data_IF_624479560593
#
_entry.id   IF_624479560593
#
_cell.length_a   1.000
_cell.length_b   1.000
_cell.length_c   1.000
_cell.angle_alpha   90.00
_cell.angle_beta   90.00
_cell.angle_gamma   90.00
#
_symmetry.space_group_name_H-M   'P 1'
#
loop_
_entity.id
_entity.type
_entity.pdbx_description
1 polymer ?
#
# COMPACT_ATOMS: atom_id res chain seq x y z
N UNK A 1 -3.08 3.27 16.91
CA UNK A 1 -3.84 2.23 16.34
C UNK A 1 -5.20 1.58 16.57
N UNK A 2 -6.14 1.57 16.13
CA UNK A 2 -7.30 0.39 16.06
C UNK A 2 -8.31 0.08 15.16
N UNK A 3 -8.60 -1.18 15.17
CA UNK A 3 -8.66 -1.89 13.95
C UNK A 3 -10.48 -1.42 14.04
N UNK A 4 -11.01 -1.14 12.51
CA UNK A 4 -12.62 -0.93 12.76
C UNK A 4 -13.23 -2.06 11.62
N UNK A 5 -14.22 -2.07 11.69
CA UNK A 5 -15.19 -3.26 11.03
C UNK A 5 -15.36 -2.50 9.82
N UNK A 6 -14.85 -3.44 8.51
CA UNK A 6 -15.17 -3.41 7.65
C UNK A 6 -16.65 -3.12 6.94
N UNK A 7 -17.24 -2.20 6.34
CA UNK A 7 -18.90 -2.55 6.13
C UNK A 7 -18.98 -2.94 4.40
N UNK A 8 -20.26 -3.33 4.35
CA UNK A 8 -19.87 -2.67 2.73
C UNK A 8 -19.98 -1.79 2.00
N UNK A 9 -20.43 -0.57 2.32
CA UNK A 9 -20.18 0.81 1.80
C UNK A 9 -18.61 0.83 1.65
N UNK A 10 -17.76 0.45 2.83
CA UNK A 10 -15.94 0.68 2.70
C UNK A 10 -15.51 -0.43 2.00
N UNK A 11 -15.92 -1.32 1.49
CA UNK A 11 -15.60 -2.38 0.56
C UNK A 11 -16.02 -2.26 -1.09
N UNK A 12 -17.03 -0.88 -1.17
CA UNK A 12 -17.15 -0.56 -2.44
C UNK A 12 -16.87 0.50 -2.66
N UNK A 13 -16.29 1.44 -1.22
CA UNK A 13 -15.41 2.85 -1.81
C UNK A 13 -13.52 2.43 -2.17
N UNK A 14 -13.29 1.09 -1.40
CA UNK A 14 -12.07 0.73 -1.48
C UNK A 14 -11.73 0.26 -3.15
N UNK A 15 -12.68 -0.51 -3.24
CA UNK A 15 -13.07 -1.08 -4.66
C UNK A 15 -12.82 0.16 -5.79
N UNK A 16 -13.44 0.99 -5.81
CA UNK A 16 -13.51 2.32 -6.63
C UNK A 16 -11.83 3.28 -6.53
N UNK A 17 -11.34 2.93 -5.36
CA UNK A 17 -9.69 3.46 -4.88
C UNK A 17 -8.73 2.66 -5.76
N UNK A 18 -9.17 1.64 -5.73
CA UNK A 18 -7.91 0.99 -5.93
C UNK A 18 -7.74 0.69 -7.66
N UNK A 19 -9.03 0.85 -8.30
CA UNK A 19 -9.36 0.96 -9.87
C UNK A 19 -8.42 1.74 -10.45
N UNK A 20 -8.51 2.85 -9.29
CA UNK A 20 -7.50 3.83 -10.13
C UNK A 20 -5.89 3.60 -9.65
N UNK A 21 -5.41 3.05 -9.33
CA UNK A 21 -3.77 2.60 -8.93
C UNK A 21 -3.44 1.58 -10.20
N UNK A 22 -2.81 1.84 -11.15
CA UNK A 22 -2.14 1.31 -11.97
C UNK A 22 -2.05 -0.34 -11.97
N UNK A 23 -1.20 -0.85 -10.37
CA UNK A 23 -1.35 -2.14 -10.16
C UNK A 23 -2.60 -2.90 -10.15
N UNK A 24 -3.40 -2.75 -9.78
CA UNK A 24 -4.57 -2.90 -9.87
C UNK A 24 -5.78 -2.74 -10.82
N UNK A 25 -5.80 -1.95 -12.08
CA UNK A 25 -6.57 -1.14 -12.61
C UNK A 25 -6.63 -2.31 -13.68
N UNK A 26 -5.74 -3.32 -14.06
CA UNK A 26 -5.71 -4.70 -15.24
C UNK A 26 -6.01 -5.60 -14.44
N UNK A 27 -5.97 -5.86 -13.00
CA UNK A 27 -6.64 -6.74 -12.53
C UNK A 27 -7.83 -7.70 -13.04
N UNK A 28 -7.54 -8.99 -13.07
CA UNK A 28 -9.50 -9.62 -13.08
C UNK A 28 -9.98 -9.22 -12.03
N UNK A 29 -11.46 -9.35 -12.68
CA UNK A 29 -12.56 -9.13 -11.31
C UNK A 29 -12.60 -10.34 -10.44
N UNK A 30 -12.32 -11.46 -11.21
CA UNK A 30 -12.69 -12.65 -9.51
C UNK A 30 -11.56 -12.42 -9.01
N UNK A 31 -10.03 -11.62 -9.38
CA UNK A 31 -9.03 -11.88 -8.62
C UNK A 31 -9.07 -10.49 -7.44
N UNK A 32 -9.46 -9.64 -7.88
CA UNK A 32 -9.36 -8.26 -7.29
C UNK A 32 -10.67 -8.39 -6.21
N UNK A 33 -11.85 -9.15 -6.83
CA UNK A 33 -12.78 -9.72 -5.25
C UNK A 33 -12.42 -10.12 -4.27
N UNK A 34 -11.81 -11.20 -4.66
CA UNK A 34 -10.89 -11.75 -3.40
C UNK A 34 -9.93 -11.05 -2.40
N UNK A 35 -9.35 -10.49 -3.35
CA UNK A 35 -8.62 -8.87 -2.60
C UNK A 35 -9.28 -8.02 -1.61
N UNK A 36 -10.51 -7.79 -2.21
CA UNK A 36 -11.37 -6.84 -1.46
C UNK A 36 -11.90 -7.98 0.12
N UNK A 37 -11.99 -9.22 -0.32
CA UNK A 37 -12.63 -9.96 0.96
C UNK A 37 -11.39 -9.67 1.99
N UNK A 38 -10.51 -9.47 1.85
CA UNK A 38 -9.10 -9.63 2.68
C UNK A 38 -8.92 -8.23 4.01
N UNK A 39 -8.88 -6.99 2.83
CA UNK A 39 -8.85 -5.96 3.65
C UNK A 39 -9.14 -5.49 5.33
N UNK A 40 -8.26 -5.21 5.63
CA UNK A 40 -8.83 -4.56 7.10
C UNK A 40 -8.61 -2.78 6.61
N UNK A 41 -9.35 -2.73 8.04
CA UNK A 41 -9.54 -1.08 8.08
C UNK A 41 -9.23 -0.22 9.46
N UNK A 42 -7.97 0.38 9.43
CA UNK A 42 -7.21 0.81 10.52
C UNK A 42 -7.39 2.05 10.84
N UNK A 43 -7.88 2.78 12.06
CA UNK A 43 -7.60 3.90 12.36
C UNK A 43 -6.64 4.86 12.70
N UNK A 44 -5.92 5.55 12.53
CA UNK A 44 -5.07 6.12 13.25
C UNK A 44 -4.68 7.22 13.62
N UNK A 45 -4.23 7.84 14.84
CA UNK A 45 -4.26 9.53 15.45
C UNK A 45 -3.09 10.33 14.92
N UNK A 46 -3.56 11.39 14.68
CA UNK A 46 -2.17 12.48 14.39
C UNK A 46 -0.96 12.15 14.92
N UNK A 47 0.34 12.11 14.07
CA UNK A 47 1.50 11.79 14.86
C UNK A 47 1.47 10.45 14.47
N UNK A 48 0.73 9.10 14.84
CA UNK A 48 0.89 8.07 14.58
C UNK A 48 1.82 7.66 13.85
N UNK A 49 3.10 6.90 13.72
CA UNK A 49 3.75 5.80 13.01
C UNK A 49 3.12 5.06 11.91
N UNK A 50 2.67 4.95 10.52
CA UNK A 50 2.35 3.77 9.99
C UNK A 50 3.57 2.89 9.39
N UNK A 51 4.38 3.29 9.10
CA UNK A 51 5.46 2.20 9.24
C UNK A 51 6.83 3.36 9.12
N UNK A 52 8.25 2.60 9.11
CA UNK A 52 9.36 3.06 9.03
C UNK A 52 10.18 2.31 8.17
N UNK A 53 11.26 3.90 7.39
CA UNK A 53 12.18 4.02 7.29
C UNK A 53 13.11 3.00 7.10
N UNK A 54 13.37 1.32 7.01
CA UNK A 54 14.40 0.24 6.79
C UNK A 54 13.71 -0.93 7.64
N UNK A 55 12.46 -0.60 7.68
CA UNK A 55 11.24 -1.59 8.12
C UNK A 55 11.14 -2.94 6.98
N UNK A 56 10.98 -3.92 6.86
CA UNK A 56 11.03 -4.74 5.98
C UNK A 56 9.05 -4.42 5.80
N UNK A 57 8.97 -3.96 4.23
CA UNK A 57 7.21 -3.67 3.73
C UNK A 57 6.83 -5.55 3.71
N UNK A 58 6.03 -5.09 4.81
CA UNK A 58 4.77 -6.33 4.62
C UNK A 58 3.28 -5.55 4.62
N UNK A 59 2.72 -4.76 3.82
CA UNK A 59 1.59 -4.45 3.82
C UNK A 59 1.98 -3.40 2.52
N UNK A 60 0.46 -3.08 2.14
CA UNK A 60 -0.22 -2.18 1.21
C UNK A 60 -0.78 -1.37 1.86
N UNK A 61 -0.98 0.03 2.10
CA UNK A 61 -2.17 1.15 2.23
C UNK A 61 -2.92 1.59 1.16
N UNK A 62 -4.18 2.11 1.25
CA UNK A 62 -4.39 3.05 0.69
C UNK A 62 -5.14 4.39 1.46
N UNK A 63 -5.24 5.24 1.84
CA UNK A 63 -6.11 6.01 2.35
C UNK A 63 -7.09 6.78 1.98
N UNK A 64 -8.13 5.78 3.09
CA UNK A 64 -9.20 6.53 3.17
C UNK A 64 -9.61 7.68 3.79
N UNK A 65 -9.19 8.38 4.24
CA UNK A 65 -9.69 9.42 5.09
C UNK A 65 -8.39 9.86 5.58
N UNK A 66 -8.01 11.00 5.74
CA UNK A 66 -7.08 12.22 6.55
C UNK A 66 -5.58 12.73 5.61
N UNK A 67 -4.66 12.41 6.44
CA UNK A 67 -3.59 12.52 5.59
C UNK A 67 -2.27 12.32 5.76
N UNK A 68 -1.26 11.60 5.23
CA UNK A 68 0.15 11.16 5.61
C UNK A 68 1.21 11.80 5.46
N UNK A 69 1.79 11.73 5.92
CA UNK A 69 3.50 12.67 5.70
C UNK A 69 4.51 11.48 5.30
N UNK A 70 5.03 11.70 4.05
CA UNK A 70 6.17 10.69 3.82
C UNK A 70 7.21 11.70 3.84
N UNK A 71 8.02 11.00 4.55
CA UNK A 71 9.40 11.60 5.34
C UNK A 71 10.36 10.38 5.36
N UNK A 72 11.63 11.46 4.98
CA UNK A 72 13.09 10.36 4.43
C UNK A 72 13.78 11.52 5.52
N UNK A 73 15.03 10.14 5.86
CA UNK A 73 15.82 10.75 6.59
C UNK A 73 17.46 9.57 5.57
N UNK A 74 18.36 11.01 5.32
CA UNK A 74 19.27 10.68 4.76
C UNK A 74 20.73 9.88 5.18
N UNK A 75 20.36 10.48 6.10
CA UNK A 75 21.74 9.86 7.21
C UNK A 75 21.49 9.58 8.61
N UNK A 76 22.27 8.99 8.92
CA UNK A 76 21.87 8.78 10.96
C UNK A 76 22.35 10.39 11.65
N UNK A 77 23.03 11.32 11.40
CA UNK A 77 22.41 13.04 12.45
C UNK A 77 21.90 13.79 11.54
N UNK A 78 21.16 12.85 10.29
CA UNK A 78 20.34 14.26 9.14
C UNK A 78 19.11 14.15 9.81
N UNK A 79 18.17 15.62 9.49
CA UNK A 79 17.06 15.65 9.99
C UNK A 79 16.17 14.95 9.01
N UNK A 80 14.71 14.57 9.40
CA UNK A 80 14.05 14.08 8.72
C UNK A 80 13.51 14.93 7.39
N UNK A 81 13.22 14.74 6.43
CA UNK A 81 12.81 16.21 5.37
C UNK A 81 11.17 15.41 4.67
N UNK A 82 10.35 15.95 4.78
CA UNK A 82 8.49 15.45 4.16
C UNK A 82 9.31 15.54 2.55
N UNK A 83 8.69 14.13 2.08
CA UNK A 83 9.22 14.33 0.36
C UNK A 83 7.89 14.63 -0.48
N UNK A 84 6.57 13.97 0.56
CA UNK A 84 5.64 13.69 0.16
C UNK A 84 4.55 13.95 0.66
N UNK A 85 3.29 14.05 0.59
CA UNK A 85 2.25 13.96 1.41
C UNK A 85 1.25 13.19 0.62
N UNK A 86 0.09 12.26 1.48
CA UNK A 86 -0.43 11.51 0.64
C UNK A 86 -1.95 11.78 0.76
N UNK A 87 -3.11 11.95 0.48
CA UNK A 87 -4.60 11.63 0.85
C UNK A 87 -5.42 10.92 0.35
N UNK A 88 -7.01 11.08 0.82
CA UNK A 88 -7.91 9.78 0.45
C UNK A 88 -7.69 9.61 -1.36
N UNK A 89 -7.70 8.27 -1.35
CA UNK A 89 -7.24 7.43 -2.53
C UNK A 89 -6.13 7.12 -2.69
N UNK A 90 -5.31 8.00 -2.43
CA UNK A 90 -3.61 7.36 -2.68
C UNK A 90 -3.17 6.34 -1.82
N UNK A 91 -2.11 5.59 -2.68
CA UNK A 91 -1.60 4.29 -1.71
C UNK A 91 0.32 4.02 -1.44
N UNK A 92 0.40 3.56 -0.52
CA UNK A 92 1.93 3.46 -0.34
C UNK A 92 1.83 1.20 -0.24
N UNK A 93 3.52 0.82 -0.68
CA UNK A 93 3.55 0.02 -0.63
C UNK A 93 3.02 -1.16 -1.37
N UNK A 94 2.91 -0.46 -2.86
CA UNK A 94 2.44 -1.99 -3.55
C UNK A 94 3.59 -3.00 -3.70
N UNK A 95 4.55 -2.46 -3.83
CA UNK A 95 5.83 -3.13 -3.86
C UNK A 95 6.17 -4.15 -3.09
N UNK A 96 5.91 -3.62 -1.75
CA UNK A 96 5.35 -5.38 -0.56
C UNK A 96 4.78 -6.03 -0.63
N UNK A 97 3.87 -5.70 -1.82
CA UNK A 97 3.11 -7.08 -2.50
C UNK A 97 3.73 -7.88 -3.14
N UNK A 98 4.86 -7.24 -3.89
CA UNK A 98 5.63 -8.27 -4.99
C UNK A 98 7.05 -8.71 -4.01
N UNK A 99 7.26 -8.19 -3.37
CA UNK A 99 8.66 -8.31 -2.58
C UNK A 99 8.75 -7.64 -1.28
N UNK A 100 9.43 -8.40 -0.31
CA UNK A 100 9.45 -7.72 0.84
C UNK A 100 10.70 -7.20 1.00
N UNK A 101 11.03 -5.99 0.50
CA UNK A 101 11.96 -4.43 0.20
C UNK A 101 11.53 -3.90 1.63
N UNK A 102 13.03 -3.39 2.46
CA UNK A 102 12.53 -2.55 2.98
C UNK A 102 12.02 -1.42 2.35
N UNK A 103 11.11 -0.33 3.72
CA UNK A 103 10.70 0.70 3.30
C UNK A 103 11.68 1.91 3.10
N UNK A 104 11.38 2.75 2.15
CA UNK A 104 12.10 3.67 2.29
C UNK A 104 11.59 5.08 2.45
N UNK A 105 10.73 4.70 3.35
CA UNK A 105 10.45 5.79 3.88
C UNK A 105 10.08 5.61 5.46
N UNK A 106 9.88 6.65 6.08
CA UNK A 106 8.77 6.80 7.35
C UNK A 106 7.61 7.73 6.81
N UNK A 107 6.17 6.75 7.42
CA UNK A 107 5.15 7.53 6.67
C UNK A 107 4.59 7.52 8.35
N UNK A 108 4.29 9.04 8.72
CA UNK A 108 3.28 9.33 9.82
C UNK A 108 2.30 10.13 9.36
N UNK A 109 0.99 10.26 10.51
CA UNK A 109 -0.23 10.65 10.06
C UNK A 109 0.11 12.09 10.81
N UNK A 110 -0.22 12.67 9.49
CA UNK A 110 -0.58 14.24 9.84
C UNK A 110 -1.58 14.73 10.19
N UNK A 111 -2.43 14.25 10.18
CA UNK A 111 -4.23 14.43 11.34
C UNK A 111 -4.59 12.77 11.66
N UNK A 112 -5.32 12.82 12.38
CA UNK A 112 -6.73 11.29 12.48
C UNK A 112 -6.92 11.07 10.61
N UNK A 113 -6.26 9.35 10.61
CA UNK A 113 -6.49 9.25 9.10
C UNK A 113 -6.99 7.63 9.46
N UNK A 114 -7.72 7.33 8.54
CA UNK A 114 -8.12 6.06 8.17
C UNK A 114 -7.96 5.15 6.90
N UNK A 115 -6.76 3.92 6.88
CA UNK A 115 -6.36 3.25 6.08
C UNK A 115 -6.77 2.01 5.63
N UNK A 116 -6.94 1.51 4.40
CA UNK A 116 -7.10 0.40 4.22
C UNK A 116 -6.32 -0.19 4.14
N UNK A 117 -5.80 -1.64 4.33
CA UNK A 117 -4.70 -2.22 4.52
C UNK A 117 -4.74 -3.64 3.71
N UNK A 118 -4.11 -4.00 3.09
CA UNK A 118 -3.74 -5.76 2.36
C UNK A 118 -2.38 -5.88 2.88
N UNK A 119 -3.03 -7.04 4.00
CA UNK A 119 -1.50 -7.56 4.12
C UNK A 119 -1.00 -8.95 3.16
N UNK A 120 0.39 -8.40 2.75
CA UNK A 120 0.83 -9.26 1.92
C UNK A 120 1.04 -10.46 1.74
N UNK A 121 1.07 -11.44 3.10
CA UNK A 121 0.59 -12.73 3.51
C UNK A 121 -0.72 -12.69 2.83
N UNK A 122 -1.80 -12.87 2.69
CA UNK A 122 -3.20 -12.69 2.64
C UNK A 122 -3.08 -12.33 1.19
N UNK A 123 -2.76 -11.46 0.46
CA UNK A 123 -2.27 -11.15 -0.82
C UNK A 123 -1.63 -12.61 -1.51
N UNK A 124 -0.36 -13.31 -1.08
CA UNK A 124 0.43 -14.09 -1.23
C UNK A 124 -0.39 -15.56 -1.30
N UNK A 125 -1.61 -15.44 -0.33
CA UNK A 125 -2.38 -16.56 -0.19
C UNK A 125 -3.53 -16.65 -1.38
N UNK A 126 -3.93 -15.45 -1.63
CA UNK A 126 -5.03 -15.27 -2.70
C UNK A 126 -4.29 -15.35 -4.53
N UNK A 127 -2.95 -15.18 -3.88
CA UNK A 127 -2.02 -15.56 -5.60
C UNK A 127 -1.77 -16.98 -5.52
N UNK A 128 -1.37 -17.77 -4.49
CA UNK A 128 -1.43 -18.79 -4.45
C UNK A 128 -2.37 -20.11 -4.90
N UNK A 129 -3.66 -20.18 -4.01
CA UNK A 129 -5.16 -19.98 -4.77
C UNK A 129 -5.67 -19.76 -6.12
N UNK A 130 -4.86 -19.64 -6.85
CA UNK A 130 -5.36 -19.43 -8.47
C UNK A 130 -4.07 -19.20 -9.25
N UNK A 131 -3.53 -20.14 -9.55
CA UNK A 131 -2.26 -20.45 -10.14
C UNK A 131 -2.38 -19.32 -11.98
N UNK A 132 -3.40 -19.11 -12.16
CA UNK A 132 -3.91 -18.71 -13.44
C UNK A 132 -3.01 -16.98 -13.18
N UNK A 133 -3.40 -16.55 -11.75
CA UNK A 133 -3.36 -15.21 -11.79
C UNK A 133 -1.57 -15.15 -11.23
N UNK A 134 -0.95 -15.85 -10.98
CA UNK A 134 0.29 -15.61 -10.61
C UNK A 134 1.68 -15.75 -11.77
N UNK A 135 1.37 -15.61 -13.31
CA UNK A 135 2.00 -15.20 -14.27
C UNK A 135 2.03 -13.99 -14.59
N UNK A 136 0.29 -13.30 -14.21
CA UNK A 136 0.03 -12.03 -14.39
C UNK A 136 0.33 -11.04 -13.20
N UNK A 137 0.91 -11.60 -12.39
CA UNK A 137 1.11 -10.68 -10.77
C UNK A 137 2.78 -10.77 -11.17
N UNK A 138 3.02 -11.86 -11.81
CA UNK A 138 5.09 -11.73 -12.13
C UNK A 138 5.48 -10.53 -13.08
N UNK A 139 4.40 -10.58 -14.47
CA UNK A 139 4.47 -9.97 -15.61
C UNK A 139 4.19 -8.64 -14.72
N UNK A 140 3.37 -8.28 -14.06
CA UNK A 140 3.23 -6.60 -13.20
C UNK A 140 4.24 -6.29 -12.77
N UNK A 141 4.75 -7.22 -11.84
CA UNK A 141 6.27 -6.88 -10.56
C UNK A 141 7.01 -6.71 -11.71
N UNK A 142 7.52 -7.35 -12.51
CA UNK A 142 8.69 -6.90 -13.67
C UNK A 142 8.53 -5.96 -13.72
N UNK A 143 6.82 -5.46 -14.50
CA UNK A 143 6.71 -4.04 -15.41
C UNK A 143 7.18 -3.00 -13.72
N UNK A 144 6.66 -3.34 -13.05
CA UNK A 144 6.94 -2.19 -12.07
C UNK A 144 8.13 -1.38 -11.48
N UNK A 145 8.76 -2.88 -11.35
CA UNK A 145 10.66 -2.95 -10.92
C UNK A 145 10.91 -1.88 -11.59
N UNK A 146 10.60 -2.47 -13.39
CA UNK A 146 11.47 -1.88 -14.38
C UNK A 146 11.31 -0.25 -14.71
N UNK A 147 9.94 0.18 -13.97
CA UNK A 147 9.89 1.56 -13.94
C UNK A 147 10.51 2.51 -13.08
N UNK A 148 10.50 1.74 -11.87
CA UNK A 148 10.88 2.30 -10.78
C UNK A 148 13.04 2.15 -11.09
N UNK A 149 13.07 1.36 -11.79
CA UNK A 149 14.77 1.56 -12.05
C UNK A 149 14.76 2.71 -12.82
N UNK A 150 14.12 2.80 -13.87
CA UNK A 150 14.30 4.22 -14.77
C UNK A 150 14.07 5.69 -13.79
N UNK A 151 13.09 5.35 -13.10
CA UNK A 151 13.09 6.88 -12.37
C UNK A 151 13.81 6.95 -11.44
N UNK A 152 14.59 6.03 -10.52
CA UNK A 152 15.54 6.42 -10.08
C UNK A 152 17.22 6.16 -10.71
N UNK A 153 16.88 6.14 -12.33
CA UNK A 153 18.23 6.46 -12.45
C UNK A 153 18.35 7.94 -13.11
N UNK A 154 17.42 9.00 -12.87
CA UNK A 154 17.43 10.41 -13.62
C UNK A 154 18.47 10.62 -12.30
#
# INVERSE_FOLDING_TARGET
>A
MKKLTVTDADTVEFGRMVRKIKFFSSMNMGLLEKILNRIVLYQYEAGEKVCKQGETGDSFYVVYSGRLSVRVKSGFFSPSKQVAELGPGDCLGEMALLNREPRNATVVCAEDTRLFVLLADNFDQVVDENPAFREEIKRLASERSFELKRAGSK
#
